data_IF_986522606490
#
_entry.id   IF_986522606490
#
_cell.length_a   1.000
_cell.length_b   1.000
_cell.length_c   1.000
_cell.angle_alpha   90.00
_cell.angle_beta   90.00
_cell.angle_gamma   90.00
#
_symmetry.space_group_name_H-M   'P 1'
#
loop_
_entity.id
_entity.type
_entity.pdbx_description
1 polymer ?
#
# COMPACT_ATOMS: atom_id res chain seq x y z
N UNK A 1 -35.64 -29.22 2.60
CA UNK A 1 -34.78 -28.02 3.01
C UNK A 1 -33.61 -28.11 2.13
N UNK A 2 -33.87 -27.12 0.92
CA UNK A 2 -34.15 -25.79 0.66
C UNK A 2 -32.76 -24.86 1.51
N UNK A 3 -31.88 -24.78 1.71
CA UNK A 3 -31.22 -23.11 0.93
C UNK A 3 -29.74 -23.63 0.27
N UNK A 4 -30.24 -23.61 -1.34
CA UNK A 4 -29.43 -22.78 -1.51
C UNK A 4 -28.99 -21.66 -1.21
N UNK A 5 -27.35 -21.31 -0.95
CA UNK A 5 -26.97 -20.30 -1.27
C UNK A 5 -26.22 -20.31 -1.80
N UNK A 6 -26.74 -20.16 -3.43
CA UNK A 6 -25.88 -19.76 -4.82
C UNK A 6 -24.54 -18.71 -4.34
N UNK A 7 -23.52 -19.07 -4.24
CA UNK A 7 -22.44 -18.24 -4.77
C UNK A 7 -23.07 -17.53 -5.78
N UNK A 8 -23.33 -16.22 -5.75
CA UNK A 8 -23.50 -15.54 -6.55
C UNK A 8 -22.05 -14.48 -6.95
N UNK A 9 -21.49 -15.50 -7.66
CA UNK A 9 -20.32 -14.88 -8.64
C UNK A 9 -21.25 -14.08 -9.22
N UNK A 10 -21.31 -12.54 -9.21
CA UNK A 10 -21.72 -11.94 -9.79
C UNK A 10 -21.32 -11.74 -11.42
N UNK A 11 -21.17 -12.30 -12.24
CA UNK A 11 -20.63 -12.93 -13.59
C UNK A 11 -20.67 -11.80 -14.60
N UNK A 12 -21.20 -10.44 -14.07
CA UNK A 12 -21.36 -9.36 -15.22
C UNK A 12 -19.79 -8.76 -15.83
N UNK A 13 -19.84 -9.79 -16.70
CA UNK A 13 -18.77 -9.66 -17.36
C UNK A 13 -18.84 -8.34 -18.29
N UNK A 14 -18.21 -7.12 -17.78
CA UNK A 14 -17.84 -6.08 -18.64
C UNK A 14 -16.66 -6.67 -19.36
N UNK A 15 -16.40 -6.94 -20.54
CA UNK A 15 -15.45 -7.55 -21.45
C UNK A 15 -14.91 -6.44 -22.11
N UNK A 16 -14.94 -5.36 -21.45
CA UNK A 16 -13.81 -4.19 -21.69
C UNK A 16 -12.98 -3.46 -20.42
N UNK A 17 -12.88 -4.09 -19.73
CA UNK A 17 -11.45 -3.58 -18.46
C UNK A 17 -10.53 -4.70 -17.97
N UNK A 18 -10.15 -5.48 -18.97
CA UNK A 18 -9.06 -6.67 -18.50
C UNK A 18 -7.89 -6.09 -17.66
N UNK A 19 -7.80 -4.75 -17.65
CA UNK A 19 -6.96 -3.85 -16.63
C UNK A 19 -7.21 -4.16 -15.14
N UNK A 20 -8.75 -4.21 -14.99
CA UNK A 20 -8.58 -4.22 -13.39
C UNK A 20 -8.37 -5.90 -12.49
N UNK A 21 -8.55 -6.84 -13.63
CA UNK A 21 -8.33 -7.73 -13.35
C UNK A 21 -6.62 -8.56 -13.19
N UNK A 22 -6.16 -7.50 -14.28
CA UNK A 22 -4.63 -8.17 -14.00
C UNK A 22 -4.18 -8.00 -12.23
N UNK A 23 -4.67 -6.99 -11.63
CA UNK A 23 -4.00 -6.91 -10.61
C UNK A 23 -4.66 -8.44 -9.67
N UNK A 24 -5.49 -9.17 -9.55
CA UNK A 24 -5.49 -10.56 -8.86
C UNK A 24 -4.55 -11.09 -8.96
N UNK A 25 -3.89 -11.65 -10.48
CA UNK A 25 -3.20 -12.65 -10.88
C UNK A 25 -1.53 -12.44 -11.03
N UNK A 26 -1.01 -11.37 -11.05
CA UNK A 26 0.13 -11.48 -10.83
C UNK A 26 0.91 -10.55 -9.41
N UNK A 27 1.07 -11.81 -8.68
CA UNK A 27 1.79 -11.48 -7.48
C UNK A 27 3.51 -11.96 -7.98
N UNK A 28 4.34 -11.08 -7.77
CA UNK A 28 5.92 -10.91 -8.26
C UNK A 28 6.68 -10.66 -9.15
N UNK A 29 6.50 -9.14 -9.42
CA UNK A 29 7.75 -8.84 -10.49
C UNK A 29 9.17 -8.47 -9.44
N UNK A 30 9.85 -9.15 -9.38
CA UNK A 30 11.35 -8.16 -8.54
C UNK A 30 12.34 -7.83 -9.30
N UNK A 31 11.83 -7.32 -10.57
CA UNK A 31 12.54 -6.50 -11.29
C UNK A 31 12.64 -4.60 -10.82
N UNK A 32 13.61 -4.42 -10.65
CA UNK A 32 14.04 -2.69 -10.74
C UNK A 32 13.09 -1.96 -12.15
N UNK A 33 12.05 -1.85 -12.05
CA UNK A 33 10.94 -0.91 -12.85
C UNK A 33 11.99 0.83 -12.77
N UNK A 34 12.72 0.81 -14.14
CA UNK A 34 13.55 1.86 -14.40
C UNK A 34 12.35 3.33 -15.05
N UNK A 35 10.83 2.33 -15.44
CA UNK A 35 9.84 3.38 -15.94
C UNK A 35 8.93 2.92 -15.06
N UNK A 36 8.62 4.49 -14.17
CA UNK A 36 7.90 5.23 -13.31
C UNK A 36 6.17 4.95 -13.79
N UNK A 37 6.08 4.52 -15.09
CA UNK A 37 4.83 4.47 -15.99
C UNK A 37 3.82 3.38 -15.82
N UNK A 38 4.51 2.13 -14.55
CA UNK A 38 3.87 0.76 -14.33
C UNK A 38 4.08 0.40 -13.12
N UNK A 39 2.69 0.18 -12.69
CA UNK A 39 3.00 -1.06 -11.01
C UNK A 39 3.94 -1.75 -10.77
N UNK A 40 4.66 -1.73 -10.20
CA UNK A 40 6.20 -2.24 -9.78
C UNK A 40 5.38 -3.75 -9.26
N UNK A 41 4.38 -4.31 -8.71
CA UNK A 41 4.06 -5.74 -8.23
C UNK A 41 3.43 -6.24 -9.39
N UNK A 42 1.54 -5.63 -10.53
CA UNK A 42 1.52 -6.14 -11.04
C UNK A 42 1.69 -5.98 -12.79
N UNK A 43 2.53 -5.09 -12.73
CA UNK A 43 3.23 -4.04 -14.01
C UNK A 43 1.84 -3.58 -14.99
N UNK A 44 0.94 -3.16 -14.45
CA UNK A 44 -0.51 -2.25 -15.11
C UNK A 44 0.21 -1.55 -15.29
N UNK A 45 -0.63 -0.55 -15.98
CA UNK A 45 0.05 1.22 -17.01
C UNK A 45 -0.63 1.72 -15.92
N UNK A 46 0.09 2.65 -15.22
CA UNK A 46 -0.30 3.49 -13.99
C UNK A 46 -1.30 5.06 -14.99
N UNK A 47 -2.05 5.59 -14.11
CA UNK A 47 -2.93 6.69 -13.89
C UNK A 47 -1.90 7.85 -13.74
N UNK A 48 -1.45 9.06 -14.77
CA UNK A 48 -0.75 10.59 -13.81
C UNK A 48 -0.78 10.21 -12.15
N UNK A 49 -2.01 10.24 -11.63
CA UNK A 49 -2.16 9.80 -10.44
C UNK A 49 -1.08 9.20 -9.46
N UNK A 50 -1.31 7.59 -9.94
CA UNK A 50 -0.75 6.76 -9.38
C UNK A 50 0.40 6.64 -9.99
N UNK A 51 1.22 7.57 -10.90
CA UNK A 51 2.51 7.65 -11.14
C UNK A 51 3.07 8.55 -9.94
N UNK A 52 2.74 9.60 -9.63
CA UNK A 52 3.26 10.62 -8.79
C UNK A 52 3.30 9.84 -7.57
N UNK A 53 2.21 9.05 -6.77
CA UNK A 53 2.12 9.00 -5.67
C UNK A 53 3.06 7.42 -5.51
N UNK A 54 4.46 7.71 -4.96
CA UNK A 54 5.33 7.04 -4.34
C UNK A 54 5.41 6.49 -3.24
N UNK A 55 5.69 5.03 -2.75
CA UNK A 55 5.43 4.21 -1.50
C UNK A 55 7.22 4.55 -1.05
N UNK A 56 6.96 5.23 0.37
CA UNK A 56 8.45 5.26 0.90
C UNK A 56 9.70 4.09 0.64
N UNK A 57 9.16 2.94 0.40
CA UNK A 57 10.10 1.88 -0.62
C UNK A 57 10.62 2.30 -1.99
N UNK A 58 10.55 4.16 -2.39
CA UNK A 58 10.56 4.16 -3.59
C UNK A 58 9.66 3.81 -4.82
N UNK A 59 9.07 2.83 -4.70
CA UNK A 59 8.63 2.13 -5.63
C UNK A 59 7.09 2.49 -6.26
N UNK A 60 6.14 2.89 -7.20
CA UNK A 60 5.23 2.74 -7.62
C UNK A 60 4.31 1.99 -7.82
N UNK A 61 2.76 2.22 -7.29
CA UNK A 61 1.70 1.09 -7.71
C UNK A 61 0.06 1.81 -8.10
N UNK A 62 -0.43 0.61 -8.39
CA UNK A 62 -1.83 1.23 -8.48
C UNK A 62 -2.53 1.16 -7.75
N UNK A 63 -3.81 1.58 -7.73
CA UNK A 63 -4.57 1.65 -6.36
C UNK A 63 -4.98 0.70 -5.50
N UNK A 64 -4.62 -0.32 -6.11
CA UNK A 64 -4.74 -1.71 -5.21
C UNK A 64 -3.60 -1.84 -4.49
N UNK A 65 -2.79 -1.72 -5.25
CA UNK A 65 -1.69 -2.04 -4.82
C UNK A 65 -0.45 -0.97 -3.91
N UNK A 66 -1.26 0.10 -3.47
CA UNK A 66 -0.51 1.48 -3.37
C UNK A 66 0.05 1.25 -1.98
N UNK A 67 -0.97 0.70 -1.14
CA UNK A 67 -0.59 0.55 0.28
C UNK A 67 0.46 -0.72 0.68
N UNK A 68 1.15 -0.71 1.60
CA UNK A 68 2.37 -1.16 2.24
C UNK A 68 1.39 -2.46 2.58
N UNK A 69 0.73 -2.79 3.28
CA UNK A 69 0.26 -4.38 2.93
C UNK A 69 0.27 -4.86 1.83
N UNK A 70 -0.23 -4.22 0.79
CA UNK A 70 -0.72 -5.18 -0.55
C UNK A 70 0.36 -5.23 -1.19
N UNK A 71 1.53 -4.85 -0.85
CA UNK A 71 2.99 -5.14 -2.03
C UNK A 71 3.88 -5.67 -1.11
N UNK A 72 4.16 -5.64 0.43
CA UNK A 72 5.03 -6.22 0.82
C UNK A 72 6.15 -5.30 1.09
N UNK A 73 5.95 -4.45 1.79
CA UNK A 73 6.30 -3.24 1.59
C UNK A 73 8.42 -3.60 2.46
N UNK A 74 9.10 -3.40 1.75
CA UNK A 74 10.32 -3.33 2.26
C UNK A 74 10.75 -2.15 3.03
N UNK A 75 10.08 -1.32 2.68
CA UNK A 75 10.53 -0.04 4.52
C UNK A 75 10.02 -0.88 6.05
N UNK A 76 11.16 0.21 6.80
CA UNK A 76 10.82 -0.40 7.89
C UNK A 76 9.89 0.83 8.82
N UNK A 77 8.41 1.06 8.73
CA UNK A 77 8.27 1.97 8.98
C UNK A 77 7.83 2.22 11.03
N UNK A 78 8.30 0.71 11.78
CA UNK A 78 8.28 0.37 12.71
C UNK A 78 10.22 1.28 13.58
N UNK A 79 10.85 0.75 12.97
CA UNK A 79 11.95 1.72 13.05
C UNK A 79 12.14 3.50 12.72
N UNK A 80 11.70 4.00 11.66
CA UNK A 80 10.97 5.02 11.50
C UNK A 80 10.18 5.82 12.40
N UNK A 81 8.93 5.67 12.60
CA UNK A 81 8.09 5.84 13.15
C UNK A 81 9.09 6.52 14.70
N UNK A 82 9.61 5.09 15.17
CA UNK A 82 10.16 5.24 17.01
C UNK A 82 11.21 6.19 16.53
N UNK A 83 11.90 6.72 15.84
CA UNK A 83 12.73 8.03 15.26
C UNK A 83 12.37 8.91 15.41
N UNK A 84 11.40 9.00 14.70
CA UNK A 84 10.31 10.62 14.73
C UNK A 84 9.48 10.96 15.92
N UNK A 85 9.38 9.50 17.14
CA UNK A 85 8.56 9.99 18.00
C UNK A 85 9.87 10.11 19.18
N UNK A 86 11.46 9.70 18.85
CA UNK A 86 11.93 10.10 19.73
C UNK A 86 12.13 11.44 19.75
N UNK A 87 12.73 12.08 18.25
CA UNK A 87 13.01 13.59 18.20
C UNK A 87 12.01 14.50 18.61
N UNK A 88 10.98 13.65 18.61
CA UNK A 88 9.61 14.70 18.86
C UNK A 88 8.94 14.88 20.73
N UNK A 89 9.87 14.06 21.12
CA UNK A 89 9.23 13.91 22.30
C UNK A 89 10.17 14.65 23.32
N UNK A 90 9.16 15.97 23.69
CA UNK A 90 10.26 17.06 24.66
C UNK A 90 10.72 16.49 25.66
N UNK A 91 11.86 16.62 26.22
CA UNK A 91 11.98 16.15 27.69
C UNK A 91 11.57 17.25 28.51
N UNK A 92 10.29 16.13 29.59
CA UNK A 92 9.49 16.56 30.28
C UNK A 92 10.32 16.81 31.38
N UNK A 93 10.95 17.52 32.31
CA UNK A 93 11.73 18.29 33.38
C UNK A 93 10.42 18.16 34.16
N UNK A 94 10.53 17.41 35.33
CA UNK A 94 9.59 17.71 37.00
C UNK A 94 10.21 18.43 37.78
N UNK A 95 9.69 19.86 38.26
CA UNK A 95 10.29 20.06 39.25
C UNK A 95 10.06 19.81 40.29
N UNK A 96 10.31 19.21 41.62
CA UNK A 96 9.45 18.56 42.71
C UNK A 96 8.61 19.91 43.43
N UNK A 97 7.21 20.02 43.25
CA UNK A 97 6.36 21.10 44.36
C UNK A 97 7.01 20.64 45.86
N UNK A 98 7.55 21.71 46.12
CA UNK A 98 7.47 21.73 47.78
C UNK A 98 5.87 21.74 48.52
N UNK A 99 5.89 21.01 48.89
CA UNK A 99 4.04 20.96 49.53
C UNK A 99 4.21 22.10 50.09
N UNK A 100 2.86 23.01 50.54
CA UNK A 100 2.14 24.00 51.17
C UNK A 100 1.77 23.40 52.36
#
# INVERSE_FOLDING_TARGET
>A
MNKNLEVEIDLGLDLLNLDKYKCVLNEKNNKKNENKTRCFLCNIKLTLTEQVCKCKCDNVFCNRHLFPENHRCDFDYKGHGRKILLENNPCVKISKVAGI
#
